data_IF_871371282832
#
_entry.id   IF_871371282832
#
_cell.length_a   1.000
_cell.length_b   1.000
_cell.length_c   1.000
_cell.angle_alpha   90.00
_cell.angle_beta   90.00
_cell.angle_gamma   90.00
#
_symmetry.space_group_name_H-M   'P 1'
#
loop_
_entity.id
_entity.type
_entity.pdbx_description
1 polymer ?
#
# COMPACT_ATOMS: atom_id res chain seq x y z
N UNK A 1 22.17 65.03 -20.06
CA UNK A 1 21.86 63.55 -19.22
C UNK A 1 19.62 63.36 -19.49
N UNK A 2 19.68 62.06 -19.62
CA UNK A 2 18.36 60.96 -19.59
C UNK A 2 17.29 61.61 -19.37
N UNK A 3 16.01 62.48 -20.28
CA UNK A 3 15.23 61.49 -20.60
C UNK A 3 14.36 61.05 -19.42
N UNK A 4 13.22 61.56 -19.67
CA UNK A 4 12.26 60.84 -18.79
C UNK A 4 10.66 61.23 -19.38
N UNK A 5 10.44 60.67 -20.16
CA UNK A 5 9.17 60.49 -21.42
C UNK A 5 8.43 59.85 -20.16
N UNK A 6 6.55 60.50 -20.56
CA UNK A 6 5.52 60.66 -20.26
C UNK A 6 4.56 60.14 -19.43
N UNK A 7 4.12 61.37 -18.74
CA UNK A 7 2.02 61.07 -18.63
C UNK A 7 1.18 60.24 -18.41
N UNK A 8 0.55 60.76 -16.68
CA UNK A 8 -0.15 60.32 -16.04
C UNK A 8 -1.66 60.67 -16.79
N UNK A 9 -2.36 59.83 -17.88
CA UNK A 9 -3.66 60.67 -17.63
C UNK A 9 -5.06 59.56 -17.09
N UNK A 10 -6.18 60.12 -16.65
CA UNK A 10 -7.36 59.39 -16.55
C UNK A 10 -7.50 59.41 -15.04
N UNK A 11 -8.49 59.52 -14.35
CA UNK A 11 -9.76 59.94 -15.04
C UNK A 11 -10.41 59.05 -14.51
N UNK A 12 -12.14 58.79 -13.83
CA UNK A 12 -12.26 59.69 -13.00
C UNK A 12 -13.73 58.46 -12.73
N UNK A 13 -14.68 58.74 -11.61
CA UNK A 13 -15.73 58.16 -11.21
C UNK A 13 -16.09 56.79 -11.31
N UNK A 14 -17.00 56.11 -10.30
CA UNK A 14 -18.11 56.52 -9.08
C UNK A 14 -19.36 55.69 -9.56
N UNK A 15 -19.76 55.46 -8.58
CA UNK A 15 -21.14 55.25 -8.58
C UNK A 15 -21.42 53.22 -8.80
N UNK A 16 -21.70 52.59 -7.46
CA UNK A 16 -22.73 52.57 -7.10
C UNK A 16 -23.70 51.75 -8.52
N UNK A 17 -23.80 50.30 -7.80
CA UNK A 17 -25.40 49.59 -8.35
C UNK A 17 -25.22 48.07 -8.20
N UNK A 18 -26.12 47.17 -7.55
CA UNK A 18 -26.81 46.14 -8.07
C UNK A 18 -26.33 44.56 -7.66
N UNK A 19 -26.51 44.21 -6.91
CA UNK A 19 -26.53 42.64 -6.47
C UNK A 19 -27.22 41.98 -7.62
N UNK A 20 -26.15 40.72 -8.72
CA UNK A 20 -26.88 39.89 -9.09
C UNK A 20 -26.31 38.65 -8.49
N UNK A 21 -27.78 37.50 -8.57
CA UNK A 21 -26.88 36.34 -7.87
C UNK A 21 -27.31 35.33 -9.30
N UNK A 22 -25.67 34.53 -8.86
CA UNK A 22 -25.51 33.49 -10.23
C UNK A 22 -24.75 32.44 -9.84
N UNK A 23 -25.23 31.48 -8.88
CA UNK A 23 -26.15 30.18 -9.52
C UNK A 23 -24.23 29.18 -9.74
N UNK A 24 -23.96 28.56 -9.10
CA UNK A 24 -23.16 26.90 -9.94
C UNK A 24 -21.99 27.40 -9.96
N UNK A 25 -21.34 26.35 -9.34
CA UNK A 25 -20.38 25.21 -9.68
C UNK A 25 -19.67 24.81 -8.66
N UNK A 26 -20.14 24.52 -7.27
CA UNK A 26 -19.94 22.93 -6.11
C UNK A 26 -19.25 21.86 -7.47
N UNK A 27 -17.81 21.95 -6.85
CA UNK A 27 -17.55 20.83 -8.07
C UNK A 27 -17.70 19.57 -6.92
N UNK A 28 -18.71 19.12 -7.24
CA UNK A 28 -18.98 17.89 -7.66
C UNK A 28 -18.52 16.80 -8.43
N UNK A 29 -17.63 16.22 -8.43
CA UNK A 29 -17.63 14.59 -7.68
C UNK A 29 -16.09 14.68 -7.10
N UNK A 30 -15.65 13.43 -6.52
CA UNK A 30 -16.42 11.84 -6.39
C UNK A 30 -16.51 11.16 -4.98
N UNK A 31 -17.89 11.70 -4.68
CA UNK A 31 -17.87 10.30 -3.88
C UNK A 31 -17.52 9.11 -4.32
N UNK A 32 -16.13 8.29 -3.50
CA UNK A 32 -16.05 7.19 -3.40
C UNK A 32 -17.23 6.55 -2.67
N UNK A 33 -18.34 5.89 -3.48
CA UNK A 33 -18.88 5.07 -2.88
C UNK A 33 -17.97 3.60 -3.50
N UNK A 34 -16.53 4.04 -2.54
CA UNK A 34 -15.93 2.75 -2.15
C UNK A 34 -16.80 2.09 -1.94
N UNK A 35 -17.30 0.80 -2.50
CA UNK A 35 -18.19 -0.34 -1.63
C UNK A 35 -17.69 -0.69 -0.51
N UNK A 36 -17.72 -2.04 0.05
CA UNK A 36 -16.94 -2.22 1.52
C UNK A 36 -16.27 -2.87 0.63
N UNK A 37 -14.66 -2.51 1.30
CA UNK A 37 -13.51 -2.74 1.21
C UNK A 37 -13.51 -4.26 1.57
N UNK A 38 -14.19 -5.18 1.81
CA UNK A 38 -14.33 -6.20 2.56
C UNK A 38 -12.42 -6.85 2.49
N UNK A 39 -11.79 -6.14 3.64
CA UNK A 39 -11.42 -7.38 4.51
C UNK A 39 -11.47 -6.89 5.75
N UNK A 40 -12.37 -7.24 6.88
CA UNK A 40 -11.93 -7.29 7.65
C UNK A 40 -11.83 -9.19 7.95
N UNK A 41 -10.75 -9.64 7.68
CA UNK A 41 -9.66 -10.27 8.37
C UNK A 41 -8.86 -9.47 9.22
N UNK A 42 -9.20 -10.19 10.26
CA UNK A 42 -8.55 -9.78 11.55
C UNK A 42 -7.30 -10.18 11.17
N UNK A 43 -6.07 -9.39 11.24
CA UNK A 43 -5.07 -9.51 10.48
C UNK A 43 -4.17 -10.22 10.74
N UNK A 44 -4.29 -11.74 10.55
CA UNK A 44 -3.43 -13.25 10.87
C UNK A 44 -1.86 -12.18 10.24
N UNK A 45 -1.42 -11.96 11.40
CA UNK A 45 -0.12 -10.99 11.47
C UNK A 45 1.15 -11.71 10.97
N UNK A 46 1.26 -12.18 9.77
CA UNK A 46 2.45 -12.47 9.85
C UNK A 46 3.22 -11.63 9.32
N UNK A 47 4.67 -11.76 9.50
CA UNK A 47 5.79 -10.76 9.13
C UNK A 47 7.15 -11.55 8.95
N UNK A 48 8.02 -11.02 8.05
CA UNK A 48 9.19 -11.74 7.37
C UNK A 48 10.02 -10.61 7.77
N UNK A 49 11.71 -10.51 8.60
CA UNK A 49 12.17 -10.09 9.06
C UNK A 49 13.89 -10.89 8.67
N UNK A 50 14.85 -9.62 8.43
CA UNK A 50 14.90 -8.62 7.79
C UNK A 50 14.28 -8.24 6.50
N UNK A 51 13.97 -6.96 6.23
CA UNK A 51 13.48 -6.56 4.92
C UNK A 51 13.71 -5.55 4.88
N UNK A 52 15.03 -5.23 3.80
CA UNK A 52 15.27 -6.51 2.70
C UNK A 52 15.68 -7.21 3.25
N UNK A 53 16.17 -8.70 2.75
CA UNK A 53 16.79 -9.24 3.12
C UNK A 53 17.63 -10.29 2.40
N UNK A 54 19.20 -10.73 2.98
CA UNK A 54 20.35 -11.31 1.92
C UNK A 54 20.28 -12.86 1.71
N UNK A 55 18.55 -13.36 2.24
CA UNK A 55 18.08 -14.90 1.93
C UNK A 55 18.21 -15.46 3.24
N UNK A 56 18.30 -15.02 4.63
CA UNK A 56 17.78 -15.55 5.36
C UNK A 56 16.73 -14.73 5.82
N UNK A 57 14.98 -15.49 5.89
CA UNK A 57 14.10 -14.65 6.76
C UNK A 57 13.80 -15.33 7.99
N UNK A 58 13.72 -14.67 9.09
CA UNK A 58 12.68 -15.07 10.31
C UNK A 58 11.29 -14.91 10.15
N UNK A 59 10.37 -15.95 10.19
CA UNK A 59 8.87 -15.93 9.73
C UNK A 59 8.59 -15.80 11.27
N UNK A 60 7.35 -14.60 11.06
CA UNK A 60 6.66 -14.13 12.54
C UNK A 60 5.20 -14.55 12.48
N UNK A 61 4.87 -15.24 12.87
CA UNK A 61 3.74 -15.70 12.87
C UNK A 61 2.65 -15.48 14.45
N UNK A 62 1.96 -14.16 14.39
CA UNK A 62 1.25 -13.71 15.60
C UNK A 62 -0.04 -13.95 15.83
N UNK A 63 -0.47 -15.21 15.67
CA UNK A 63 -2.01 -15.83 15.53
C UNK A 63 -2.04 -16.76 16.75
N UNK A 64 -3.48 -16.81 17.40
CA UNK A 64 -3.73 -18.53 18.20
C UNK A 64 -3.30 -19.61 17.85
N UNK A 65 -2.95 -20.36 18.47
CA UNK A 65 -2.79 -21.80 18.58
C UNK A 65 -4.30 -22.27 17.59
N UNK A 66 -4.12 -23.02 16.43
CA UNK A 66 -5.59 -23.16 15.42
C UNK A 66 -5.13 -24.09 14.63
N UNK A 67 -6.02 -23.68 13.50
CA UNK A 67 -5.66 -24.61 11.90
C UNK A 67 -4.42 -24.41 11.67
N UNK A 68 -4.16 -25.76 10.80
CA UNK A 68 -3.21 -25.61 9.70
C UNK A 68 -2.67 -24.22 9.27
N UNK A 69 -1.67 -23.68 9.39
CA UNK A 69 -1.44 -22.57 8.29
C UNK A 69 -0.31 -22.57 7.71
N UNK A 70 -0.54 -22.38 6.19
CA UNK A 70 0.68 -22.86 4.89
C UNK A 70 0.92 -21.09 4.63
N UNK A 71 2.10 -21.18 4.32
CA UNK A 71 2.67 -20.07 3.71
C UNK A 71 3.17 -20.19 2.21
N UNK A 72 3.29 -19.12 1.78
CA UNK A 72 3.14 -19.76 0.11
C UNK A 72 4.26 -18.05 -0.06
N UNK A 73 5.18 -18.78 -0.81
CA UNK A 73 6.01 -17.95 -1.53
C UNK A 73 5.24 -17.49 -2.96
N UNK A 74 5.71 -16.50 -3.16
CA UNK A 74 5.09 -16.18 -4.81
C UNK A 74 6.37 -15.43 -5.39
N UNK A 75 6.16 -15.42 -6.85
CA UNK A 75 7.32 -14.56 -7.60
C UNK A 75 6.23 -12.85 -7.87
N UNK A 76 7.01 -11.88 -8.23
CA UNK A 76 5.75 -11.29 -8.88
C UNK A 76 4.96 -11.31 -9.84
N UNK A 77 4.61 -12.32 -11.04
CA UNK A 77 4.00 -13.10 -11.65
C UNK A 77 3.31 -14.17 -11.45
N UNK A 78 3.31 -14.14 -9.66
CA UNK A 78 2.05 -15.10 -9.20
C UNK A 78 2.64 -16.51 -8.95
N UNK A 79 4.05 -16.88 -9.88
CA UNK A 79 4.24 -18.49 -9.73
C UNK A 79 4.28 -18.73 -8.06
N UNK A 80 4.36 -19.60 -7.84
CA UNK A 80 4.41 -20.15 -6.35
C UNK A 80 5.93 -20.73 -6.31
N UNK A 81 6.96 -20.91 -5.43
CA UNK A 81 8.25 -20.24 -5.49
C UNK A 81 8.56 -21.89 -4.35
N UNK A 82 7.93 -21.59 -3.02
CA UNK A 82 8.11 -22.51 -1.94
C UNK A 82 6.44 -22.48 -1.15
N UNK A 83 5.93 -23.37 -0.72
CA UNK A 83 4.86 -23.41 0.29
C UNK A 83 5.78 -24.33 1.54
N UNK A 84 5.21 -23.39 2.68
CA UNK A 84 5.52 -23.85 4.14
C UNK A 84 4.68 -24.15 4.70
N UNK A 85 4.84 -25.32 5.58
CA UNK A 85 2.81 -25.54 6.34
C UNK A 85 3.56 -25.11 7.34
N UNK A 86 3.05 -23.82 8.42
CA UNK A 86 3.48 -23.16 9.39
C UNK A 86 2.60 -23.63 10.45
N UNK A 87 3.07 -24.29 11.85
CA UNK A 87 2.62 -25.50 13.05
C UNK A 87 2.77 -23.94 14.18
N UNK A 88 1.24 -23.60 14.80
CA UNK A 88 1.81 -23.00 15.41
C UNK A 88 2.25 -23.42 16.98
N UNK A 89 2.45 -24.42 17.17
CA UNK A 89 2.96 -25.41 18.09
C UNK A 89 4.83 -24.91 18.19
N UNK A 90 5.03 -25.38 16.97
CA UNK A 90 6.68 -25.19 16.45
C UNK A 90 7.24 -24.26 15.62
N UNK A 91 7.78 -23.53 16.58
CA UNK A 91 8.77 -21.79 16.33
C UNK A 91 9.53 -22.31 14.95
N UNK A 92 9.34 -21.59 14.36
CA UNK A 92 9.66 -21.70 13.05
C UNK A 92 11.31 -20.88 12.90
N UNK A 93 12.67 -22.01 12.38
CA UNK A 93 13.33 -20.74 12.72
C UNK A 93 14.09 -20.12 11.73
N UNK A 94 13.09 -20.08 10.61
CA UNK A 94 13.23 -19.20 9.43
C UNK A 94 12.79 -19.42 8.42
N UNK A 95 13.40 -18.79 7.16
CA UNK A 95 13.30 -19.53 5.70
C UNK A 95 14.51 -19.28 4.99
N UNK A 96 15.32 -20.39 4.52
CA UNK A 96 16.37 -19.55 3.74
C UNK A 96 15.78 -19.84 2.11
N UNK A 97 16.06 -18.41 1.42
CA UNK A 97 15.63 -17.56 0.43
C UNK A 97 16.89 -17.51 -0.47
N UNK A 98 18.42 -17.76 0.14
CA UNK A 98 19.11 -18.04 -0.08
C UNK A 98 19.67 -18.41 -2.18
N UNK A 99 18.96 -19.26 -2.49
CA UNK A 99 18.79 -20.06 -3.52
C UNK A 99 17.35 -18.94 -5.02
N UNK A 100 17.07 -17.92 -4.13
CA UNK A 100 16.30 -16.67 -5.16
C UNK A 100 17.06 -15.68 -5.34
N UNK A 101 16.54 -15.89 -6.09
CA UNK A 101 17.66 -14.57 -7.34
C UNK A 101 16.87 -13.19 -6.53
N UNK A 102 17.95 -12.17 -6.40
CA UNK A 102 17.82 -10.81 -5.86
C UNK A 102 16.15 -9.95 -6.22
N UNK A 103 15.33 -9.63 -5.61
CA UNK A 103 14.32 -9.57 -6.40
C UNK A 103 13.00 -8.68 -5.60
N UNK A 104 11.83 -9.05 -6.06
CA UNK A 104 10.28 -8.41 -5.09
C UNK A 104 9.50 -10.14 -5.52
N UNK A 105 9.25 -10.59 -3.92
CA UNK A 105 8.37 -11.37 -3.72
C UNK A 105 7.25 -11.17 -3.38
N UNK A 106 6.40 -11.95 -3.45
CA UNK A 106 5.21 -11.47 -1.80
C UNK A 106 5.10 -13.04 -1.52
N UNK A 107 4.50 -12.83 -0.07
CA UNK A 107 3.86 -14.26 1.07
C UNK A 107 2.82 -14.02 0.90
N UNK A 108 2.26 -14.87 0.75
CA UNK A 108 0.57 -15.19 1.26
C UNK A 108 0.77 -16.30 1.89
N UNK A 109 0.20 -15.68 3.48
CA UNK A 109 -0.33 -17.03 4.41
C UNK A 109 -2.01 -17.22 4.32
N UNK A 110 -1.65 -18.52 4.16
CA UNK A 110 -3.18 -19.67 3.80
C UNK A 110 -3.64 -20.50 5.07
N UNK A 111 -5.06 -20.13 4.98
CA UNK A 111 -5.76 -20.67 6.62
C UNK A 111 -6.95 -21.15 6.01
N UNK A 112 -6.77 -22.88 6.27
CA UNK A 112 -8.15 -23.15 5.59
C UNK A 112 -8.59 -23.18 4.41
N UNK A 113 -7.55 -23.33 3.20
CA UNK A 113 -7.58 -23.22 2.03
C UNK A 113 -7.86 -21.40 1.29
N UNK A 114 -8.06 -20.59 2.30
CA UNK A 114 -7.83 -19.19 2.46
C UNK A 114 -6.92 -18.56 2.42
N UNK A 115 -6.59 -17.28 1.58
CA UNK A 115 -5.55 -16.61 1.77
C UNK A 115 -6.22 -15.54 2.71
N UNK A 116 -5.20 -15.84 4.14
CA UNK A 116 -5.76 -14.85 4.89
C UNK A 116 -4.94 -13.22 5.01
N UNK A 117 -3.76 -13.46 4.91
CA UNK A 117 -2.68 -12.16 4.82
C UNK A 117 -1.84 -12.11 3.58
N UNK A 118 -1.34 -11.06 2.62
CA UNK A 118 -0.49 -11.13 1.50
C UNK A 118 0.31 -9.81 1.81
N UNK A 119 1.83 -10.04 2.13
CA UNK A 119 2.59 -9.06 2.59
C UNK A 119 3.91 -8.97 0.92
N UNK A 120 4.93 -8.19 1.21
CA UNK A 120 5.57 -8.51 0.32
C UNK A 120 7.07 -8.39 0.88
N UNK A 121 7.80 -8.59 0.20
CA UNK A 121 9.42 -9.14 0.77
C UNK A 121 10.43 -8.63 -0.44
N UNK A 122 11.70 -8.27 0.01
CA UNK A 122 12.27 -7.42 -0.84
C UNK A 122 14.10 -8.40 -0.41
N UNK A 123 14.29 -8.96 -1.43
CA UNK A 123 15.64 -9.91 -1.07
C UNK A 123 16.49 -9.13 -2.19
N UNK A 124 17.67 -9.07 -1.49
CA UNK A 124 18.88 -8.19 -2.23
C UNK A 124 20.22 -9.34 -1.87
N UNK A 125 20.47 -9.94 -3.07
CA UNK A 125 21.51 -11.16 -3.40
C UNK A 125 23.00 -10.54 -3.35
#
# INVERSE_FOLDING_TARGET
MKIFTPFFLALAVGALAAAQPAAARTPKPLTFLAGPAQGPGEALGLSLYPNPSRGFVTVQLRQPPGPAYLLRLSNVIGQEIRSVALRPDTSFPGLNLTDLPGGLYFYSLVVDGKVASTKRLVLQN
#
